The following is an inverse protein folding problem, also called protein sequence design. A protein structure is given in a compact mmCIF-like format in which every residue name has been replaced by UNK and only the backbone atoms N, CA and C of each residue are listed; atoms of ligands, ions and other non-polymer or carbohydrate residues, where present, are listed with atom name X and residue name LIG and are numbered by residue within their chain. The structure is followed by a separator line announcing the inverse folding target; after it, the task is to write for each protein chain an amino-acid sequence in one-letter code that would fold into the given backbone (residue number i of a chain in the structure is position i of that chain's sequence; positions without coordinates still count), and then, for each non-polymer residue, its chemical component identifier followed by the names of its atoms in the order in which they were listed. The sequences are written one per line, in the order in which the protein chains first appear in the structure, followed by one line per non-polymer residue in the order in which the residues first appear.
data_IF_502996057220
#
_entry.id   IF_502996057220
#
_cell.length_a   1.000
_cell.length_b   1.000
_cell.length_c   1.000
_cell.angle_alpha   90.00
_cell.angle_beta   90.00
_cell.angle_gamma   90.00
#
_symmetry.space_group_name_H-M   'P 1'
#
loop_
_entity.id
_entity.type
_entity.pdbx_description
1 polymer ?
#
# COMPACT_ATOMS: atom_id res chain seq x y z
N UNK A 1 -48.52 29.78 15.60
CA UNK A 1 -47.12 29.02 15.43
C UNK A 1 -46.52 29.28 14.22
N UNK A 2 -45.34 29.39 14.26
CA UNK A 2 -44.52 30.09 12.80
C UNK A 2 -43.90 28.85 12.53
N UNK A 3 -43.62 28.46 11.10
CA UNK A 3 -43.54 27.24 10.51
C UNK A 3 -42.17 27.42 10.28
N UNK A 4 -41.11 26.66 10.73
CA UNK A 4 -39.82 26.70 10.25
C UNK A 4 -39.61 25.36 9.21
N UNK A 5 -39.21 26.13 8.19
CA UNK A 5 -38.77 25.24 6.69
C UNK A 5 -37.00 24.57 6.87
N UNK A 6 -36.65 23.35 6.85
CA UNK A 6 -35.76 23.07 7.09
C UNK A 6 -34.75 22.36 5.65
N UNK A 7 -35.29 23.31 4.57
CA UNK A 7 -34.88 22.69 3.44
C UNK A 7 -33.45 23.62 2.89
N UNK A 8 -33.15 24.76 3.26
CA UNK A 8 -31.89 24.99 4.00
C UNK A 8 -30.24 23.93 4.16
N UNK A 9 -30.90 23.83 5.49
CA UNK A 9 -29.95 22.18 6.09
C UNK A 9 -29.85 20.47 5.16
N UNK A 10 -30.75 20.45 4.98
CA UNK A 10 -31.45 19.07 3.52
C UNK A 10 -30.39 19.71 2.40
N UNK A 11 -30.30 21.05 2.29
CA UNK A 11 -29.55 21.21 0.58
C UNK A 11 -27.77 21.32 0.94
N UNK A 12 -27.19 22.13 2.29
CA UNK A 12 -26.44 21.87 3.06
C UNK A 12 -25.45 20.57 3.00
N UNK A 13 -26.30 19.62 3.60
CA UNK A 13 -25.96 18.27 3.86
C UNK A 13 -25.70 17.55 2.64
N UNK A 14 -26.78 17.78 1.79
CA UNK A 14 -26.41 16.88 0.02
C UNK A 14 -25.50 17.49 -0.47
N UNK A 15 -25.32 18.61 -0.41
CA UNK A 15 -23.91 19.25 -1.34
C UNK A 15 -22.94 19.41 -0.47
N UNK A 16 -22.50 18.34 0.69
CA UNK A 16 -21.86 18.15 0.75
C UNK A 16 -21.09 17.20 0.52
N UNK A 17 -21.91 16.17 0.65
CA UNK A 17 -21.64 15.01 -0.20
C UNK A 17 -21.75 14.62 -1.58
N UNK A 18 -22.18 15.61 -2.62
CA UNK A 18 -22.02 15.56 -3.74
C UNK A 18 -20.86 16.59 -3.50
N UNK A 19 -19.90 17.21 -3.28
CA UNK A 19 -18.71 17.97 -3.41
C UNK A 19 -17.98 16.48 -2.96
N UNK A 20 -17.47 15.73 -2.13
CA UNK A 20 -17.06 14.45 -2.39
C UNK A 20 -17.46 13.49 -3.25
N UNK A 21 -18.31 13.86 -3.93
CA UNK A 21 -18.86 12.61 -5.66
C UNK A 21 -18.15 13.38 -6.34
N UNK A 22 -17.28 14.02 -6.34
CA UNK A 22 -17.07 15.46 -7.56
C UNK A 22 -16.05 14.42 -8.53
N UNK A 23 -16.25 14.00 -10.01
CA UNK A 23 -15.60 13.43 -10.87
C UNK A 23 -15.96 12.15 -10.71
N UNK A 24 -17.22 11.38 -10.29
CA UNK A 24 -17.77 9.90 -10.20
C UNK A 24 -18.63 10.31 -11.53
N UNK A 25 -18.73 9.05 -12.13
CA UNK A 25 -19.36 8.96 -13.30
C UNK A 25 -21.22 8.83 -13.92
N UNK A 26 -21.98 9.33 -14.27
CA UNK A 26 -23.20 10.00 -14.40
C UNK A 26 -24.04 10.53 -13.20
N UNK A 27 -24.47 9.69 -13.28
CA UNK A 27 -25.70 9.85 -11.46
C UNK A 27 -25.02 9.86 -10.53
N UNK A 28 -24.12 9.19 -10.29
CA UNK A 28 -23.05 9.25 -8.90
C UNK A 28 -22.55 10.50 -8.59
N UNK A 29 -22.38 11.15 -9.56
CA UNK A 29 -21.61 12.82 -9.26
C UNK A 29 -22.81 14.22 -9.38
N UNK A 30 -23.81 13.70 -9.53
CA UNK A 30 -25.19 14.14 -9.78
C UNK A 30 -26.37 14.19 -8.55
N UNK A 31 -26.91 13.13 -8.48
CA UNK A 31 -28.46 12.25 -7.67
C UNK A 31 -27.68 12.16 -6.24
N UNK A 32 -27.90 12.46 -5.39
CA UNK A 32 -27.39 12.99 -4.41
C UNK A 32 -27.65 11.64 -3.67
N UNK A 33 -28.87 10.79 -3.88
CA UNK A 33 -29.10 9.30 -3.40
C UNK A 33 -27.74 8.59 -3.73
N UNK A 34 -27.62 8.41 -4.94
CA UNK A 34 -26.48 7.52 -5.52
C UNK A 34 -25.19 7.80 -5.22
N UNK A 35 -25.01 9.33 -4.90
CA UNK A 35 -23.96 10.03 -4.55
C UNK A 35 -23.85 9.41 -3.59
N UNK A 36 -24.35 9.88 -2.31
CA UNK A 36 -24.13 9.27 -1.21
C UNK A 36 -23.30 7.52 -0.99
N UNK A 37 -24.54 6.89 -1.52
CA UNK A 37 -24.31 5.62 -1.45
C UNK A 37 -22.59 5.35 -2.00
N UNK A 38 -22.28 6.16 -3.07
CA UNK A 38 -21.30 6.02 -3.57
C UNK A 38 -19.94 6.39 -3.38
N UNK A 39 -20.29 7.38 -2.56
CA UNK A 39 -18.80 8.07 -0.99
C UNK A 39 -18.99 7.06 0.42
N UNK A 40 -20.14 6.74 0.42
CA UNK A 40 -20.05 5.62 1.65
C UNK A 40 -19.33 4.49 1.45
N UNK A 41 -19.21 4.11 0.36
CA UNK A 41 -18.41 3.05 -0.33
C UNK A 41 -16.71 3.18 -0.06
N UNK A 42 -16.35 4.68 -0.82
CA UNK A 42 -15.50 5.39 -1.31
C UNK A 42 -14.34 5.25 -0.20
N UNK A 43 -15.46 5.38 1.12
CA UNK A 43 -14.67 6.24 2.40
C UNK A 43 -13.97 4.67 2.97
N UNK A 44 -15.15 3.48 2.72
CA UNK A 44 -14.49 2.11 3.57
C UNK A 44 -13.77 1.50 2.57
N UNK A 45 -13.60 1.55 1.39
CA UNK A 45 -12.38 1.14 0.78
C UNK A 45 -11.38 1.95 0.95
N UNK A 46 -11.32 2.54 0.81
CA UNK A 46 -10.25 3.44 1.36
C UNK A 46 -9.82 3.46 2.29
N UNK A 47 -10.55 3.49 3.46
CA UNK A 47 -10.04 2.57 4.92
C UNK A 47 -9.11 1.49 4.91
N UNK A 48 -9.70 0.58 4.37
CA UNK A 48 -9.56 -0.66 4.16
C UNK A 48 -8.45 -0.31 3.20
N UNK A 49 -8.07 -0.25 2.35
CA UNK A 49 -6.99 0.02 1.58
C UNK A 49 -5.56 0.51 2.27
N UNK A 50 -5.86 1.36 2.99
CA UNK A 50 -4.57 2.15 4.13
C UNK A 50 -4.48 0.87 4.78
N UNK A 51 -5.27 -0.25 6.09
CA UNK A 51 -4.81 -1.11 6.25
C UNK A 51 -3.95 -1.94 5.49
N UNK A 52 -4.68 -2.15 4.20
CA UNK A 52 -3.86 -3.55 3.22
C UNK A 52 -2.74 -2.70 2.57
N UNK A 53 -2.29 -1.37 2.52
CA UNK A 53 -0.95 -0.81 1.96
C UNK A 53 0.35 -1.28 2.88
N UNK A 54 0.41 -1.58 3.85
CA UNK A 54 1.47 -2.14 4.87
C UNK A 54 1.82 -3.34 4.17
N UNK A 55 1.08 -4.51 4.07
CA UNK A 55 0.85 -5.69 3.69
C UNK A 55 1.09 -6.14 2.00
N UNK A 56 0.58 -5.22 0.89
CA UNK A 56 1.33 -4.74 -0.25
C UNK A 56 2.56 -4.38 0.04
N UNK A 57 2.90 -3.70 0.27
CA UNK A 57 4.55 -3.02 0.14
C UNK A 57 5.21 -4.23 0.67
N UNK A 58 5.26 -4.56 2.02
CA UNK A 58 5.82 -5.88 2.57
C UNK A 58 6.04 -7.18 1.45
N UNK A 59 4.87 -7.50 0.19
CA UNK A 59 5.02 -8.27 -0.06
C UNK A 59 5.50 -7.52 -1.50
N UNK A 60 5.64 -6.75 -1.92
CA UNK A 60 6.06 -6.16 -3.41
C UNK A 60 7.99 -6.06 -3.13
N UNK A 61 8.10 -5.63 -1.85
CA UNK A 61 9.60 -5.74 -1.57
C UNK A 61 10.30 -7.29 -0.82
N UNK A 62 9.88 -8.28 -0.84
CA UNK A 62 10.00 -10.43 -0.70
C UNK A 62 10.04 -10.18 -2.40
N UNK A 63 9.48 -10.08 -3.01
CA UNK A 63 9.11 -9.94 -4.35
C UNK A 63 10.71 -9.56 -5.17
N UNK A 64 11.09 -8.53 -4.59
CA UNK A 64 11.98 -7.81 -5.06
C UNK A 64 13.39 -8.31 -4.67
N UNK A 65 13.55 -8.84 -3.49
CA UNK A 65 14.37 -9.22 -2.49
C UNK A 65 14.67 -10.91 -3.50
N UNK A 66 13.63 -11.56 -3.33
CA UNK A 66 13.71 -12.78 -4.02
C UNK A 66 14.53 -13.31 -5.36
N UNK A 67 13.87 -12.20 -6.07
CA UNK A 67 14.47 -12.35 -7.69
C UNK A 67 16.05 -11.99 -7.42
N UNK A 68 16.51 -10.70 -6.33
CA UNK A 68 17.76 -10.61 -6.84
C UNK A 68 18.80 -11.71 -5.67
N UNK A 69 17.99 -12.37 -5.25
CA UNK A 69 18.39 -13.23 -4.43
C UNK A 69 18.73 -14.66 -5.14
N UNK A 70 17.50 -15.15 -6.16
CA UNK A 70 17.67 -16.21 -7.10
C UNK A 70 18.83 -15.52 -8.06
N UNK A 71 19.14 -14.51 -8.52
CA UNK A 71 20.15 -14.01 -9.61
C UNK A 71 21.36 -14.27 -8.91
N UNK A 72 21.65 -14.39 -7.52
CA UNK A 72 22.74 -14.49 -6.63
C UNK A 72 23.21 -16.45 -6.49
N UNK A 73 22.10 -17.10 -7.00
CA UNK A 73 21.54 -18.15 -6.27
C UNK A 73 21.31 -18.54 -4.98
N UNK A 74 20.91 -17.84 -4.52
CA UNK A 74 20.10 -18.53 -3.00
C UNK A 74 18.39 -18.17 -3.29
N UNK A 75 17.63 -19.17 -2.06
CA UNK A 75 16.62 -18.55 -2.33
C UNK A 75 16.17 -17.67 -1.05
N UNK A 76 14.98 -16.69 -0.81
CA UNK A 76 14.49 -15.88 -0.31
C UNK A 76 15.05 -16.27 0.93
N UNK A 77 14.06 -17.57 1.48
CA UNK A 77 14.85 -18.22 3.10
C UNK A 77 16.31 -18.06 3.60
N UNK A 78 16.90 -18.51 2.60
CA UNK A 78 18.21 -18.61 2.85
C UNK A 78 19.06 -17.48 3.14
N UNK A 79 18.65 -16.58 1.87
CA UNK A 79 19.49 -15.14 1.95
C UNK A 79 19.07 -14.46 3.43
N UNK A 80 17.39 -14.68 3.66
CA UNK A 80 17.35 -14.07 5.19
C UNK A 80 17.71 -14.71 5.94
N UNK A 81 18.21 -15.88 6.24
CA UNK A 81 18.35 -16.19 7.45
C UNK A 81 20.31 -16.11 7.74
N UNK A 82 20.95 -16.33 6.48
CA UNK A 82 22.22 -16.00 5.75
C UNK A 82 22.11 -14.32 6.77
N UNK A 83 21.87 -13.55 6.55
CA UNK A 83 21.68 -12.24 7.04
C UNK A 83 21.66 -12.09 8.22
N UNK A 84 20.65 -12.62 9.02
CA UNK A 84 20.57 -12.52 10.21
C UNK A 84 21.44 -13.33 10.90
N UNK A 85 22.36 -14.74 10.67
CA UNK A 85 23.27 -15.80 10.93
C UNK A 85 24.82 -14.41 10.94
N UNK A 86 24.71 -13.81 9.95
CA UNK A 86 25.57 -12.29 10.24
C UNK A 86 25.33 -11.14 10.67
N UNK A 87 24.51 -11.32 11.38
CA UNK A 87 24.24 -10.17 12.52
C UNK A 87 23.92 -8.35 11.48
N UNK A 88 22.92 -8.84 10.37
CA UNK A 88 22.97 -7.76 9.47
C UNK A 88 21.44 -7.80 9.88
N UNK A 89 21.21 -6.70 10.58
CA UNK A 89 19.61 -6.35 11.05
C UNK A 89 19.29 -5.06 9.77
N UNK A 90 18.97 -5.27 8.34
CA UNK A 90 18.51 -4.62 6.91
C UNK A 90 17.60 -4.69 6.97
N UNK A 91 16.54 -3.62 6.94
CA UNK A 91 15.26 -3.82 6.93
C UNK A 91 14.97 -4.09 5.34
N UNK A 92 13.52 -4.86 5.04
CA UNK A 92 13.33 -5.77 3.90
C UNK A 92 12.89 -4.05 2.58
N UNK A 93 12.60 -2.89 3.14
CA UNK A 93 12.67 -2.17 2.05
C UNK A 93 13.84 -1.25 2.15
N UNK A 94 14.82 -1.38 2.71
CA UNK A 94 16.71 -1.17 2.48
C UNK A 94 16.98 -2.01 1.42
N UNK A 95 17.09 -3.55 1.52
CA UNK A 95 17.32 -4.66 1.01
C UNK A 95 16.70 -4.45 -0.66
N UNK A 96 14.97 -4.11 -0.85
CA UNK A 96 14.31 -4.37 -1.95
C UNK A 96 15.02 -3.05 -2.82
N UNK A 97 15.41 -2.42 -2.11
CA UNK A 97 16.08 -0.75 -3.12
C UNK A 97 17.21 -1.15 -3.32
N UNK A 98 18.20 -1.50 -2.66
CA UNK A 98 19.61 -1.95 -3.61
C UNK A 98 19.32 -3.13 -3.95
N UNK A 99 18.20 -4.18 -4.20
CA UNK A 99 17.94 -4.98 -4.82
C UNK A 99 17.84 -4.64 -6.48
N UNK A 100 17.04 -2.94 -6.54
CA UNK A 100 17.33 -2.62 -7.77
C UNK A 100 17.72 -1.47 -7.91
N UNK A 101 18.63 -0.95 -7.68
CA UNK A 101 18.94 0.86 -7.68
C UNK A 101 20.91 0.23 -7.21
N UNK A 102 20.70 -0.80 -6.37
CA UNK A 102 22.46 -1.33 -6.18
C UNK A 102 22.88 -2.46 -6.35
N UNK A 103 23.08 -3.28 -7.16
CA UNK A 103 22.79 -4.60 -7.52
C UNK A 103 24.24 -5.18 -6.94
N UNK A 104 25.37 -4.53 -6.89
CA UNK A 104 26.81 -4.64 -6.57
C UNK A 104 26.76 -5.02 -5.10
N UNK A 105 25.85 -3.73 -4.81
CA UNK A 105 26.16 -3.38 -3.02
C UNK A 105 24.93 -5.23 -2.73
N UNK A 106 23.94 -5.64 -3.52
CA UNK A 106 23.75 -6.62 -3.08
C UNK A 106 23.82 -7.92 -3.62
N UNK A 107 24.98 -8.29 -4.12
CA UNK A 107 25.43 -9.18 -3.95
C UNK A 107 26.37 -9.84 -3.14
N UNK A 108 27.53 -8.40 -2.85
CA UNK A 108 28.10 -8.76 -1.59
C UNK A 108 27.41 -8.94 -0.39
N UNK A 109 26.19 -8.49 0.01
CA UNK A 109 24.92 -9.00 0.71
C UNK A 109 24.81 -10.59 0.77
N UNK A 110 24.84 -10.59 -0.41
CA UNK A 110 24.48 -12.37 -0.97
C UNK A 110 25.53 -13.25 -0.65
N UNK A 111 26.69 -12.88 -0.77
CA UNK A 111 28.03 -12.92 -0.86
C UNK A 111 28.27 -13.66 0.89
N UNK A 112 27.96 -12.21 1.41
CA UNK A 112 28.31 -12.61 3.12
C UNK A 112 27.06 -13.59 3.80
N UNK A 113 25.46 -13.71 3.08
CA UNK A 113 24.78 -14.81 3.35
C UNK A 113 25.07 -16.15 3.37
N UNK A 114 25.98 -16.33 1.97
CA UNK A 114 26.58 -17.84 1.60
C UNK A 114 27.49 -18.00 2.45
N UNK A 115 28.67 -17.33 2.84
CA UNK A 115 29.10 -17.86 3.64
C UNK A 115 29.43 -18.16 5.32
N UNK A 116 27.94 -17.39 5.75
CA UNK A 116 27.44 -18.11 6.91
C UNK A 116 25.98 -19.25 6.74
N UNK A 117 25.95 -19.56 5.70
CA UNK A 117 25.21 -21.26 5.10
C UNK A 117 26.05 -22.35 5.08
N UNK A 118 27.53 -22.01 4.83
CA UNK A 118 28.47 -23.13 4.81
C UNK A 118 28.78 -23.27 6.01
#
# INVERSE_FOLDING_TARGET
MARIKGGMNAKRKHNKVLKLAKGYRGARSKQYRVAKQSVMRALTSSYAGRKQRKRQFRQLWITRINAASRMNGLSYSKFMYGLKSADIQLDRKILADMAVNDPAGFAKLAETAKSKLA
#
